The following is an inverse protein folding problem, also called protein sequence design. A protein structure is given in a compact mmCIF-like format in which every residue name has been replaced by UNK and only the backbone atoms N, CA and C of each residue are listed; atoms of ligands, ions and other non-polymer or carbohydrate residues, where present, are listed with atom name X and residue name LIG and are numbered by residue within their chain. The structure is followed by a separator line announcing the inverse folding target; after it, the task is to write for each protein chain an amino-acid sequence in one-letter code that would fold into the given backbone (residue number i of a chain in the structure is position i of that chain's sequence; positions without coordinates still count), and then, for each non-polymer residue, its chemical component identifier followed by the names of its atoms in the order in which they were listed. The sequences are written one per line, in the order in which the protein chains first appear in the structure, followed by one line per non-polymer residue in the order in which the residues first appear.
data_IF_361346645787
#
_entry.id   IF_361346645787
#
_cell.length_a   1.000
_cell.length_b   1.000
_cell.length_c   1.000
_cell.angle_alpha   90.00
_cell.angle_beta   90.00
_cell.angle_gamma   90.00
#
_symmetry.space_group_name_H-M   'P 1'
#
loop_
_entity.id
_entity.type
_entity.pdbx_description
1 polymer ?
#
# COMPACT_ATOMS: atom_id res chain seq x y z
N UNK A 1 -10.73 1.59 -60.71
CA UNK A 1 -11.81 0.60 -59.74
C UNK A 1 -11.41 -0.32 -59.19
N UNK A 2 -10.75 -0.71 -58.06
CA UNK A 2 -10.97 -2.00 -57.22
C UNK A 2 -11.69 -1.81 -55.88
N UNK A 3 -13.15 -2.16 -56.13
CA UNK A 3 -14.25 -2.27 -54.88
C UNK A 3 -13.79 -3.37 -54.22
N UNK A 4 -12.85 -3.61 -53.35
CA UNK A 4 -13.20 -4.53 -52.55
C UNK A 4 -13.16 -4.53 -50.97
N UNK A 5 -14.25 -5.38 -50.65
CA UNK A 5 -15.38 -5.13 -49.14
C UNK A 5 -14.31 -5.29 -48.25
N UNK A 6 -14.70 -3.89 -47.58
CA UNK A 6 -14.34 -4.05 -45.60
C UNK A 6 -15.62 -4.46 -45.30
N UNK A 7 -15.30 -5.65 -44.70
CA UNK A 7 -16.11 -6.63 -43.44
C UNK A 7 -16.70 -5.88 -42.50
N UNK A 8 -17.88 -4.90 -42.76
CA UNK A 8 -18.51 -3.92 -41.87
C UNK A 8 -19.41 -5.34 -41.05
N UNK A 9 -18.33 -5.90 -39.81
CA UNK A 9 -18.53 -6.40 -38.69
C UNK A 9 -17.62 -6.75 -37.28
N UNK A 10 -17.06 -5.24 -37.17
CA UNK A 10 -16.50 -5.56 -36.12
C UNK A 10 -18.03 -5.66 -34.88
N UNK A 11 -18.71 -6.15 -34.48
CA UNK A 11 -18.86 -6.41 -33.24
C UNK A 11 -18.47 -5.56 -32.04
N UNK A 12 -18.36 -4.23 -31.76
CA UNK A 12 -17.40 -3.63 -31.03
C UNK A 12 -18.35 -4.11 -29.28
N UNK A 13 -18.02 -5.46 -28.91
CA UNK A 13 -18.45 -5.77 -27.55
C UNK A 13 -18.55 -4.36 -26.83
N UNK A 14 -19.91 -4.26 -26.30
CA UNK A 14 -20.49 -3.35 -25.69
C UNK A 14 -19.82 -3.36 -24.20
N UNK A 15 -17.91 -3.71 -23.86
CA UNK A 15 -17.56 -3.55 -22.79
C UNK A 15 -18.20 -2.09 -21.98
N UNK A 16 -19.09 -2.40 -21.23
CA UNK A 16 -19.38 -0.97 -20.61
C UNK A 16 -17.80 -0.83 -19.36
N UNK A 17 -17.19 0.31 -20.00
CA UNK A 17 -15.92 0.48 -19.47
C UNK A 17 -15.46 0.55 -18.11
N UNK A 18 -16.84 0.96 -17.20
CA UNK A 18 -16.95 0.77 -15.68
C UNK A 18 -16.63 -0.16 -15.16
N UNK A 19 -16.94 -1.80 -15.94
CA UNK A 19 -17.39 -3.24 -15.36
C UNK A 19 -15.77 -3.82 -15.85
N UNK A 20 -15.25 -3.29 -16.78
CA UNK A 20 -14.30 -3.72 -17.02
C UNK A 20 -13.05 -3.21 -16.05
N UNK A 21 -13.17 -1.92 -15.60
CA UNK A 21 -12.35 -1.38 -14.61
C UNK A 21 -12.12 -1.74 -13.20
N UNK A 22 -13.69 -1.67 -12.82
CA UNK A 22 -14.36 -2.60 -11.58
C UNK A 22 -13.40 -3.67 -11.16
N UNK A 23 -13.71 -4.57 -12.59
CA UNK A 23 -12.87 -6.17 -12.23
C UNK A 23 -11.66 -6.10 -12.45
N UNK A 24 -10.92 -5.38 -12.54
CA UNK A 24 -9.22 -4.75 -12.88
C UNK A 24 -8.67 -4.20 -11.42
N UNK A 25 -9.78 -3.19 -10.43
CA UNK A 25 -9.42 -3.27 -8.96
C UNK A 25 -9.89 -4.18 -8.10
N UNK A 26 -10.31 -4.86 -8.56
CA UNK A 26 -11.41 -6.23 -7.54
C UNK A 26 -10.37 -7.04 -7.74
N UNK A 27 -9.75 -7.33 -8.57
CA UNK A 27 -8.31 -8.43 -8.96
C UNK A 27 -7.22 -7.65 -8.14
N UNK A 28 -6.78 -6.55 -8.53
CA UNK A 28 -5.81 -5.90 -7.89
C UNK A 28 -5.61 -5.91 -6.28
N UNK A 29 -6.98 -5.74 -5.95
CA UNK A 29 -7.00 -5.84 -4.07
C UNK A 29 -6.74 -7.32 -3.93
N UNK A 30 -7.47 -8.27 -4.53
CA UNK A 30 -7.22 -9.78 -3.97
C UNK A 30 -6.12 -9.95 -3.96
N UNK A 31 -5.23 -9.42 -4.79
CA UNK A 31 -3.51 -10.09 -4.66
C UNK A 31 -3.31 -8.98 -3.44
N UNK A 32 -3.55 -7.97 -3.40
CA UNK A 32 -2.36 -6.91 -2.13
C UNK A 32 -3.15 -8.07 -1.33
N UNK A 33 -4.65 -8.06 -0.90
CA UNK A 33 -4.99 -9.47 0.31
C UNK A 33 -4.43 -9.89 0.39
N UNK A 34 -4.42 -11.32 -0.66
CA UNK A 34 -3.40 -12.39 -0.35
C UNK A 34 -2.15 -12.42 0.00
N UNK A 35 -1.32 -11.23 -0.38
CA UNK A 35 0.26 -11.50 -0.34
C UNK A 35 0.41 -10.62 0.94
N UNK A 36 -0.65 -9.08 1.53
CA UNK A 36 -0.26 -8.71 2.42
C UNK A 36 -1.17 -8.65 3.82
N UNK A 37 -0.73 -8.90 4.64
CA UNK A 37 -1.69 -8.55 6.14
C UNK A 37 -1.80 -6.76 6.02
N UNK A 38 -3.03 -6.89 7.08
CA UNK A 38 -3.38 -5.57 6.96
C UNK A 38 -2.20 -4.58 8.09
N UNK A 39 -1.87 -5.42 8.90
CA UNK A 39 -0.76 -4.48 9.81
C UNK A 39 0.48 -5.45 9.95
N UNK A 40 1.60 -5.74 9.66
CA UNK A 40 2.72 -6.38 9.93
C UNK A 40 3.07 -6.39 11.65
N UNK A 41 3.87 -7.29 12.30
CA UNK A 41 4.47 -7.47 13.57
C UNK A 41 5.67 -6.18 12.99
N UNK A 42 6.10 -6.20 14.01
CA UNK A 42 7.28 -5.35 14.40
C UNK A 42 8.69 -5.70 13.10
N UNK A 43 9.05 -5.09 12.21
CA UNK A 43 10.08 -5.39 11.10
C UNK A 43 11.67 -4.53 11.68
N UNK A 44 12.45 -5.42 11.40
CA UNK A 44 13.78 -4.19 11.58
C UNK A 44 13.87 -3.25 10.62
N UNK A 45 14.35 -1.92 10.44
CA UNK A 45 14.60 -1.33 9.61
C UNK A 45 15.17 -1.91 8.23
N UNK A 46 16.36 -2.91 8.44
CA UNK A 46 16.90 -3.12 7.49
C UNK A 46 16.09 -3.99 6.27
N UNK A 47 15.01 -4.29 6.83
CA UNK A 47 14.44 -5.12 5.30
C UNK A 47 13.87 -3.62 4.68
N UNK A 48 14.06 -2.31 4.83
CA UNK A 48 14.09 -1.18 3.45
C UNK A 48 15.29 -1.09 2.47
N UNK A 49 16.32 -1.48 3.52
CA UNK A 49 17.14 -2.26 2.69
C UNK A 49 17.44 -2.63 0.96
N UNK A 50 16.68 -3.84 1.26
CA UNK A 50 16.35 -4.50 -0.17
C UNK A 50 15.51 -3.69 -1.07
N UNK A 51 14.46 -3.13 -0.18
CA UNK A 51 13.26 -2.41 -1.17
C UNK A 51 13.94 -1.04 -1.66
N UNK A 52 15.09 -0.42 -1.57
CA UNK A 52 16.10 0.57 -1.94
C UNK A 52 17.24 0.09 -2.51
N UNK A 53 17.92 -1.01 -2.53
CA UNK A 53 18.43 -1.47 -3.70
C UNK A 53 18.69 -0.81 -4.75
N UNK A 54 19.76 0.15 -5.39
CA UNK A 54 20.67 0.67 -6.31
C UNK A 54 20.00 2.09 -6.71
N UNK A 55 19.44 2.58 -4.92
CA UNK A 55 18.89 3.96 -4.75
C UNK A 55 19.75 5.01 -3.97
N UNK A 56 21.42 5.27 -4.26
CA UNK A 56 21.89 6.07 -2.79
C UNK A 56 21.11 6.52 -1.78
N UNK A 57 20.26 7.91 -2.52
CA UNK A 57 19.58 9.10 -1.94
C UNK A 57 18.93 8.31 -0.86
N UNK A 58 18.36 7.14 -0.97
CA UNK A 58 17.53 6.62 -0.11
C UNK A 58 18.13 5.58 0.86
N UNK A 59 18.96 5.10 0.73
CA UNK A 59 19.82 4.15 1.41
C UNK A 59 20.28 5.23 2.62
N UNK A 60 21.25 6.48 2.24
CA UNK A 60 21.38 7.38 3.01
C UNK A 60 20.17 8.08 4.31
N UNK A 61 19.02 8.01 3.07
CA UNK A 61 18.34 8.91 4.47
C UNK A 61 17.78 7.68 5.36
N UNK A 62 17.39 6.26 4.81
CA UNK A 62 17.05 4.93 5.66
C UNK A 62 18.30 5.05 7.14
N UNK A 63 19.97 5.31 6.91
CA UNK A 63 20.80 5.40 7.96
C UNK A 63 20.43 6.41 8.73
N UNK A 64 20.10 7.63 8.18
CA UNK A 64 19.47 8.32 9.51
C UNK A 64 18.37 7.98 10.00
N UNK A 65 17.51 7.34 9.49
CA UNK A 65 16.42 7.03 10.36
C UNK A 65 16.30 5.93 10.93
N UNK A 66 17.31 4.78 10.60
CA UNK A 66 17.82 3.79 11.91
C UNK A 66 18.59 4.26 13.12
N UNK A 67 19.22 5.51 12.94
CA UNK A 67 19.49 6.28 14.27
C UNK A 67 18.16 6.17 15.56
N UNK A 68 17.33 7.09 15.18
CA UNK A 68 15.91 7.41 15.83
C UNK A 68 14.66 6.50 15.65
N UNK A 69 14.96 5.34 15.08
CA UNK A 69 13.84 4.52 15.15
C UNK A 69 14.51 2.64 14.87
N UNK A 70 13.65 2.01 15.91
CA UNK A 70 14.13 0.64 16.37
C UNK A 70 13.61 -0.35 15.25
N UNK A 71 12.41 -0.07 14.40
CA UNK A 71 11.93 -0.29 13.62
C UNK A 71 10.59 -0.47 13.05
N UNK A 72 9.91 -0.82 11.65
CA UNK A 72 8.67 -0.66 11.18
C UNK A 72 7.93 -1.45 11.07
N UNK A 73 6.57 -1.23 11.36
CA UNK A 73 5.57 -1.99 10.51
C UNK A 73 5.33 -1.56 9.30
N UNK A 74 4.54 -2.56 8.87
CA UNK A 74 4.36 -2.06 7.02
C UNK A 74 3.22 -2.28 7.19
N UNK A 75 2.55 -1.59 6.18
CA UNK A 75 0.48 -1.89 6.39
C UNK A 75 0.15 -2.26 4.60
N UNK A 76 -0.45 -2.65 4.62
CA UNK A 76 -1.41 -3.24 3.42
C UNK A 76 -1.79 -1.74 2.60
N UNK A 77 -1.41 -2.12 1.14
CA UNK A 77 -1.26 -0.75 0.68
C UNK A 77 -2.74 -1.00 -0.21
N UNK A 78 -4.33 -0.58 0.42
CA UNK A 78 -5.04 -0.65 -0.52
C UNK A 78 -5.72 0.41 -0.05
N UNK A 79 -5.82 2.13 0.07
CA UNK A 79 -5.68 2.95 0.42
C UNK A 79 -6.27 3.33 1.78
N UNK A 80 -6.32 2.64 3.11
CA UNK A 80 -6.62 3.10 4.00
C UNK A 80 -5.71 2.67 4.81
N UNK A 81 -4.21 2.78 4.13
CA UNK A 81 -2.71 2.34 5.18
C UNK A 81 -2.65 3.73 5.95
N UNK A 82 -3.43 5.24 5.37
CA UNK A 82 -2.83 6.02 6.80
C UNK A 82 -4.16 5.92 7.98
N UNK A 83 -5.13 6.03 7.81
CA UNK A 83 -5.84 5.27 8.96
C UNK A 83 -5.61 4.09 9.77
N UNK A 84 -5.33 3.17 9.25
CA UNK A 84 -4.65 2.35 9.69
C UNK A 84 -3.80 2.53 10.78
N UNK A 85 -2.38 3.17 9.71
CA UNK A 85 -1.42 3.41 10.55
C UNK A 85 -1.52 3.91 12.04
N UNK A 86 -2.50 5.50 12.03
CA UNK A 86 -2.14 6.68 12.82
C UNK A 86 -3.87 5.45 13.85
N UNK A 87 -4.41 5.05 13.62
CA UNK A 87 -5.17 4.35 14.61
C UNK A 87 -4.55 3.22 15.61
N UNK A 88 -4.16 2.07 14.62
CA UNK A 88 -3.02 1.45 15.40
C UNK A 88 -2.19 2.33 16.46
N UNK A 89 -1.55 3.13 15.88
CA UNK A 89 -0.22 3.69 16.52
C UNK A 89 -0.82 4.51 17.68
N UNK A 90 -1.63 5.03 17.34
CA UNK A 90 -2.83 6.16 18.28
C UNK A 90 -3.12 4.39 19.82
N UNK A 91 -4.33 3.44 18.90
CA UNK A 91 -4.78 3.04 20.35
C UNK A 91 -3.43 1.50 21.00
N UNK A 92 -2.01 2.04 20.46
CA UNK A 92 -0.74 1.13 21.05
C UNK A 92 -0.18 2.18 21.75
N UNK A 93 -0.44 3.76 21.53
CA UNK A 93 0.36 4.57 22.30
C UNK A 93 -0.86 4.66 23.72
N UNK A 94 -1.88 4.60 23.46
CA UNK A 94 -3.19 4.35 24.92
C UNK A 94 -2.80 3.53 25.88
N UNK A 95 -2.93 1.94 25.32
CA UNK A 95 -2.50 0.81 26.12
C UNK A 95 -1.41 0.80 26.80
N UNK A 96 -0.02 1.45 26.03
CA UNK A 96 1.07 1.60 26.92
C UNK A 96 0.73 2.37 28.24
N UNK A 97 0.38 3.40 28.63
CA UNK A 97 -0.37 4.05 29.57
C UNK A 97 0.18 5.20 29.58
N UNK A 98 1.14 5.74 28.62
CA UNK A 98 1.79 7.47 28.62
C UNK A 98 0.74 8.04 28.81
N UNK A 99 -0.51 7.92 28.80
CA UNK A 99 -1.03 9.19 29.28
C UNK A 99 -2.08 9.55 31.03
N UNK A 100 -1.25 8.60 31.69
CA UNK A 100 -1.90 8.58 32.90
C UNK A 100 -1.19 10.13 33.11
N UNK A 101 -0.71 10.37 33.23
CA UNK A 101 0.06 11.92 33.78
C UNK A 101 -0.75 13.05 32.52
N UNK A 102 -1.01 12.62 31.57
CA UNK A 102 -1.13 14.07 30.80
C UNK A 102 -2.88 14.40 31.05
N UNK A 103 -3.55 13.25 30.87
CA UNK A 103 -5.26 13.42 31.56
C UNK A 103 -5.51 13.90 33.03
N UNK A 104 -4.72 14.65 33.43
CA UNK A 104 -4.37 15.11 34.58
C UNK A 104 -4.56 17.02 34.61
N UNK A 105 -4.94 17.47 33.62
CA UNK A 105 -5.21 18.56 33.56
C UNK A 105 -6.30 19.24 33.23
#
# INVERSE_FOLDING_TARGET
MVTENIPNNIEYADVHPDEATQAQQEAIESDIKSTSPLISPILPLATLDDDFSGHAVYLEKLDILKKKYSGIRRLRRDGNCFYRAFGFAYIEYLLTGKRLKEAAR
#
